data_IF_057826197544
#
_entry.id   IF_057826197544
#
_cell.length_a   1.000
_cell.length_b   1.000
_cell.length_c   1.000
_cell.angle_alpha   90.00
_cell.angle_beta   90.00
_cell.angle_gamma   90.00
#
_symmetry.space_group_name_H-M   'P 1'
#
loop_
_entity.id
_entity.type
_entity.pdbx_description
1 polymer ?
#
# COMPACT_ATOMS: atom_id res chain seq x y z
N UNK A 1 35.13 -26.75 -11.72
CA UNK A 1 34.81 -25.21 -12.31
C UNK A 1 33.51 -24.91 -11.84
N UNK A 2 33.06 -25.42 -10.59
CA UNK A 2 32.07 -25.72 -10.11
C UNK A 2 31.28 -24.89 -9.16
N UNK A 3 32.51 -24.26 -8.13
CA UNK A 3 32.08 -24.10 -6.49
C UNK A 3 32.05 -22.67 -6.80
N UNK A 4 32.23 -21.86 -7.95
CA UNK A 4 32.11 -20.28 -8.27
C UNK A 4 30.90 -19.90 -8.58
N UNK A 5 30.21 -21.11 -9.55
CA UNK A 5 29.00 -21.23 -10.21
C UNK A 5 27.68 -21.52 -8.87
N UNK A 6 27.67 -22.26 -8.44
CA UNK A 6 27.40 -22.84 -6.72
C UNK A 6 26.88 -21.28 -5.93
N UNK A 7 28.17 -20.61 -5.59
CA UNK A 7 28.34 -19.91 -4.80
C UNK A 7 27.14 -18.33 -5.41
N UNK A 8 27.40 -18.48 -6.56
CA UNK A 8 26.96 -17.49 -7.44
C UNK A 8 24.97 -17.62 -7.65
N UNK A 9 24.87 -18.92 -7.27
CA UNK A 9 23.87 -19.45 -7.48
C UNK A 9 22.89 -19.04 -6.14
N UNK A 10 23.36 -19.58 -4.92
CA UNK A 10 22.98 -19.45 -3.48
C UNK A 10 22.89 -17.55 -3.41
N UNK A 11 24.57 -16.54 -3.81
CA UNK A 11 23.78 -15.24 -3.49
C UNK A 11 22.30 -14.60 -4.29
N UNK A 12 22.12 -15.38 -5.66
CA UNK A 12 21.36 -14.85 -6.41
C UNK A 12 19.59 -15.58 -5.58
N UNK A 13 19.84 -16.71 -5.26
CA UNK A 13 18.69 -17.20 -4.24
C UNK A 13 18.43 -16.44 -3.49
N UNK A 14 19.88 -16.08 -2.50
CA UNK A 14 19.68 -15.15 -1.33
C UNK A 14 18.89 -13.81 -1.21
N UNK A 15 18.98 -13.23 -2.51
CA UNK A 15 18.86 -12.01 -3.16
C UNK A 15 17.60 -12.03 -3.09
N UNK A 16 16.97 -12.72 -4.13
CA UNK A 16 15.84 -12.73 -4.22
C UNK A 16 14.97 -12.90 -3.21
N UNK A 17 15.09 -13.86 -2.31
CA UNK A 17 14.39 -14.48 -1.23
C UNK A 17 14.37 -13.01 -0.15
N UNK A 18 15.02 -12.25 -0.19
CA UNK A 18 15.31 -11.02 1.01
C UNK A 18 14.62 -10.11 -0.03
N UNK A 19 14.72 -9.87 -1.38
CA UNK A 19 13.65 -8.57 -1.78
C UNK A 19 12.22 -9.56 -1.75
N UNK A 20 11.94 -10.52 -1.82
CA UNK A 20 10.41 -11.20 -1.37
C UNK A 20 9.84 -10.95 -0.13
N UNK A 21 10.93 -11.11 0.78
CA UNK A 21 10.71 -11.13 2.75
C UNK A 21 10.82 -9.14 2.28
N UNK A 22 11.30 -8.62 1.92
CA UNK A 22 11.40 -6.85 2.01
C UNK A 22 9.65 -6.43 1.25
N UNK A 23 9.27 -7.37 0.60
CA UNK A 23 8.09 -6.98 -0.24
C UNK A 23 7.06 -7.38 1.07
N UNK A 24 6.74 -8.88 1.55
CA UNK A 24 6.40 -8.79 2.35
C UNK A 24 5.67 -8.08 3.45
N UNK A 25 7.03 -7.82 4.34
CA UNK A 25 6.98 -6.88 5.13
C UNK A 25 6.64 -5.63 5.09
N UNK A 26 6.65 -5.39 3.82
CA UNK A 26 6.62 -3.76 3.34
C UNK A 26 4.55 -3.65 3.59
N UNK A 27 3.84 -4.74 2.99
CA UNK A 27 2.75 -4.98 2.92
C UNK A 27 1.90 -5.63 4.42
N UNK A 28 2.53 -6.34 4.93
CA UNK A 28 2.55 -6.38 6.29
C UNK A 28 2.44 -4.98 7.27
N UNK A 29 3.24 -4.29 7.04
CA UNK A 29 3.46 -2.92 7.82
C UNK A 29 2.17 -1.72 7.44
N UNK A 30 1.58 -1.91 5.91
CA UNK A 30 0.73 -0.82 5.61
C UNK A 30 -0.75 -1.58 5.93
N UNK A 31 -0.57 -2.97 5.89
CA UNK A 31 -2.11 -3.10 6.63
C UNK A 31 -2.27 -3.53 7.97
N UNK A 32 -1.31 -3.59 8.63
CA UNK A 32 -1.07 -2.67 10.26
C UNK A 32 -0.57 -1.52 10.55
N UNK A 33 -0.60 -0.08 9.76
CA UNK A 33 0.44 0.74 9.82
C UNK A 33 -1.31 1.46 10.98
N UNK A 34 -2.36 1.06 11.12
CA UNK A 34 -3.22 2.32 11.42
C UNK A 34 -3.46 1.69 13.35
N UNK A 35 -3.34 0.24 13.14
CA UNK A 35 -2.90 -0.90 14.53
C UNK A 35 -1.36 -0.41 15.01
N UNK A 36 -0.73 0.13 14.48
CA UNK A 36 0.67 0.16 14.86
C UNK A 36 0.44 1.60 15.45
N UNK A 37 0.17 2.89 14.41
CA UNK A 37 0.08 4.07 15.28
C UNK A 37 -0.77 4.50 16.46
N UNK A 38 -2.23 3.57 16.63
CA UNK A 38 -3.12 3.98 17.74
C UNK A 38 -1.57 3.18 18.68
N UNK A 39 -1.51 2.28 18.36
CA UNK A 39 -0.65 1.64 19.54
C UNK A 39 0.50 2.34 20.29
N UNK A 40 0.90 2.92 19.56
CA UNK A 40 2.14 4.20 19.79
C UNK A 40 1.76 5.60 20.40
N UNK A 41 0.29 6.06 19.78
CA UNK A 41 -0.30 7.06 20.08
C UNK A 41 -0.89 6.69 21.68
N UNK A 42 -0.95 5.92 21.58
CA UNK A 42 -1.85 5.46 23.34
C UNK A 42 -0.57 5.07 24.06
N UNK A 43 0.33 4.74 24.09
CA UNK A 43 1.14 4.74 24.89
C UNK A 43 2.40 5.63 24.95
N UNK A 44 2.19 7.03 24.14
CA UNK A 44 3.13 7.74 23.80
C UNK A 44 4.47 7.01 23.57
N UNK A 45 4.91 6.26 22.69
CA UNK A 45 5.71 5.79 22.30
C UNK A 45 6.68 5.98 21.18
N UNK A 46 7.63 5.85 20.61
CA UNK A 46 8.03 5.66 19.38
C UNK A 46 8.54 4.51 18.66
N UNK A 47 7.82 3.83 17.81
CA UNK A 47 7.74 3.11 16.64
C UNK A 47 8.71 2.78 16.19
N UNK A 48 9.74 1.86 15.84
CA UNK A 48 10.46 2.05 14.43
C UNK A 48 10.27 0.20 14.04
N UNK A 49 10.45 0.38 13.17
CA UNK A 49 10.79 -1.03 12.09
C UNK A 49 11.79 -1.11 10.82
N UNK A 50 12.96 -1.95 11.37
CA UNK A 50 14.01 -1.95 10.59
C UNK A 50 14.49 -3.33 10.02
N UNK A 51 14.44 -3.83 8.49
CA UNK A 51 14.69 -4.83 8.26
C UNK A 51 15.49 -5.49 8.66
N UNK A 52 16.24 -6.81 8.03
CA UNK A 52 17.34 -7.43 8.64
C UNK A 52 18.53 -7.09 8.09
N UNK A 53 19.04 -6.30 7.45
CA UNK A 53 20.16 -5.08 6.86
C UNK A 53 19.80 -4.01 7.84
N UNK A 54 19.27 -3.45 8.28
CA UNK A 54 18.88 -2.21 9.04
C UNK A 54 19.20 -1.26 8.53
N UNK A 55 17.98 -1.56 7.30
CA UNK A 55 17.55 -0.43 6.89
C UNK A 55 16.03 -0.02 7.48
N UNK A 56 15.70 1.12 7.59
CA UNK A 56 14.35 2.04 8.45
C UNK A 56 13.25 1.37 6.98
N UNK A 57 12.56 0.84 7.82
CA UNK A 57 10.87 0.65 6.68
C UNK A 57 9.91 1.44 6.99
N UNK A 58 9.93 1.48 8.48
CA UNK A 58 9.21 2.55 9.18
C UNK A 58 9.23 3.47 10.80
N UNK A 59 8.75 4.36 10.85
CA UNK A 59 8.31 5.08 12.08
C UNK A 59 7.30 5.74 12.45
N UNK A 60 7.02 5.46 13.85
CA UNK A 60 5.65 6.66 13.71
C UNK A 60 5.91 8.10 13.70
N UNK A 61 7.54 8.66 14.14
CA UNK A 61 7.38 10.19 13.91
C UNK A 61 7.07 10.81 13.04
N UNK A 62 7.18 12.20 12.38
CA UNK A 62 6.65 13.05 11.89
C UNK A 62 8.36 12.38 10.75
N UNK A 63 7.82 12.63 9.56
CA UNK A 63 8.89 12.67 8.22
C UNK A 63 9.95 14.11 8.31
N UNK A 64 9.49 15.25 9.00
CA UNK A 64 10.66 16.20 9.46
C UNK A 64 11.63 15.84 10.32
N UNK A 65 11.00 14.74 10.91
CA UNK A 65 11.99 14.45 12.39
C UNK A 65 12.83 13.45 12.40
N UNK A 66 13.38 13.09 10.87
CA UNK A 66 13.85 11.97 10.36
C UNK A 66 15.03 13.09 9.65
N UNK A 67 15.94 12.42 10.26
CA UNK A 67 17.38 12.95 9.25
C UNK A 67 17.30 12.88 7.83
N UNK A 68 17.96 14.01 7.16
CA UNK A 68 17.75 14.09 6.05
C UNK A 68 18.16 13.17 5.45
N UNK A 69 17.36 12.12 4.34
CA UNK A 69 18.12 10.70 3.25
C UNK A 69 19.20 10.08 3.22
N UNK A 70 20.36 10.84 3.81
CA UNK A 70 22.02 10.21 3.04
C UNK A 70 22.52 9.23 4.41
N UNK A 71 21.82 9.22 5.14
CA UNK A 71 22.01 7.68 6.08
C UNK A 71 20.96 7.92 7.33
N UNK A 72 20.56 6.78 8.35
CA UNK A 72 19.94 6.76 9.38
C UNK A 72 20.48 5.97 10.02
N UNK A 73 20.78 5.88 10.65
CA UNK A 73 21.85 5.04 12.44
C UNK A 73 21.01 4.38 12.48
N UNK A 74 21.17 2.92 13.33
CA UNK A 74 20.56 2.01 13.21
C UNK A 74 21.08 1.21 14.87
N UNK A 75 20.04 1.69 16.08
CA UNK A 75 18.59 2.51 15.68
C UNK A 75 18.34 4.15 15.86
N UNK A 76 17.43 4.78 15.11
CA UNK A 76 17.51 6.21 15.37
C UNK A 76 16.96 6.58 16.71
N UNK A 77 18.09 6.98 17.86
CA UNK A 77 17.49 7.37 18.96
C UNK A 77 17.65 8.97 18.90
N UNK A 78 16.79 9.10 20.05
CA UNK A 78 16.54 10.35 20.34
C UNK A 78 16.98 10.05 22.12
N UNK A 79 17.29 11.11 22.72
CA UNK A 79 18.69 11.00 24.07
C UNK A 79 17.27 11.16 25.35
N UNK A 80 17.87 9.85 25.94
CA UNK A 80 17.10 9.44 27.12
C UNK A 80 15.69 8.49 27.33
N UNK A 81 15.56 7.76 26.18
CA UNK A 81 14.58 6.94 25.91
C UNK A 81 14.75 5.19 26.09
N UNK A 82 13.87 4.38 27.08
CA UNK A 82 13.88 3.14 27.02
C UNK A 82 13.47 2.20 25.73
N UNK A 83 14.64 1.86 25.42
CA UNK A 83 14.71 1.10 24.05
C UNK A 83 14.36 -0.51 24.45
N UNK A 84 12.96 -0.91 23.56
CA UNK A 84 12.64 -2.41 23.53
C UNK A 84 12.89 -3.02 22.46
N UNK A 85 13.34 -4.21 22.00
CA UNK A 85 13.22 -5.17 20.98
C UNK A 85 12.49 -6.28 20.55
N UNK A 86 11.96 -6.36 19.76
CA UNK A 86 11.44 -7.71 19.47
C UNK A 86 12.05 -8.18 18.07
N UNK A 87 11.78 -9.21 17.67
CA UNK A 87 12.03 -9.57 16.21
C UNK A 87 11.09 -10.19 15.53
N UNK A 88 10.73 -9.60 14.00
CA UNK A 88 9.61 -10.00 13.39
C UNK A 88 9.92 -11.60 13.01
N UNK A 89 10.14 -12.20 13.64
CA UNK A 89 10.61 -14.02 13.47
C UNK A 89 8.89 -14.40 12.96
N UNK A 90 8.74 -15.03 11.93
CA UNK A 90 7.94 -16.46 11.60
C UNK A 90 8.23 -17.57 11.97
N UNK A 91 7.33 -18.02 13.31
CA UNK A 91 7.82 -19.18 13.79
C UNK A 91 8.13 -20.93 12.97
N UNK A 92 6.47 -20.26 11.52
CA UNK A 92 6.59 -21.37 11.00
C UNK A 92 8.09 -21.40 9.88
N UNK A 93 8.60 -20.83 9.47
CA UNK A 93 9.60 -20.60 8.71
C UNK A 93 10.90 -20.67 9.02
N UNK A 94 10.86 -20.33 10.21
CA UNK A 94 12.15 -19.91 11.02
C UNK A 94 12.85 -18.62 10.45
N UNK A 95 11.98 -17.61 9.22
CA UNK A 95 12.73 -16.55 8.89
C UNK A 95 12.37 -15.07 10.12
N UNK A 96 13.27 -14.58 10.19
CA UNK A 96 13.37 -13.21 10.82
C UNK A 96 13.16 -12.13 9.39
N UNK A 97 11.96 -11.57 9.52
CA UNK A 97 11.85 -10.31 8.55
C UNK A 97 12.85 -9.43 8.92
N UNK A 98 13.30 -8.76 9.87
CA UNK A 98 13.42 -7.38 10.68
C UNK A 98 13.41 -7.48 12.33
N UNK A 99 12.69 -6.43 12.75
CA UNK A 99 13.14 -5.85 13.84
C UNK A 99 12.12 -4.81 14.05
N UNK A 100 11.51 -5.14 15.29
CA UNK A 100 10.71 -3.87 16.02
C UNK A 100 11.28 -2.88 17.31
N UNK A 101 11.50 -2.35 17.29
CA UNK A 101 11.95 -1.13 18.31
C UNK A 101 11.34 -0.43 18.46
N UNK A 102 10.83 -0.16 19.80
CA UNK A 102 10.36 0.16 20.81
C UNK A 102 10.98 1.45 21.16
N UNK A 103 10.78 2.88 21.37
CA UNK A 103 11.08 4.25 22.68
C UNK A 103 10.08 4.78 23.11
N UNK A 104 10.55 4.06 24.81
CA UNK A 104 9.65 4.45 25.79
C UNK A 104 10.34 6.13 26.18
N UNK A 105 9.58 7.21 26.23
CA UNK A 105 9.87 8.53 26.62
C UNK A 105 10.10 8.24 28.55
N UNK A 106 9.22 7.95 28.68
CA UNK A 106 8.79 7.95 30.49
C UNK A 106 10.77 6.64 30.68
N UNK A 107 11.19 7.45 32.17
CA UNK A 107 12.29 6.95 32.09
C UNK A 107 12.06 6.10 33.70
N UNK A 108 11.83 4.89 32.74
CA UNK A 108 11.52 3.19 33.72
C UNK A 108 11.56 2.32 32.36
N UNK A 109 12.25 1.37 33.43
CA UNK A 109 12.62 -0.08 32.89
C UNK A 109 10.40 0.01 32.84
N UNK A 110 9.92 -1.19 32.59
CA UNK A 110 8.69 -1.91 32.03
C UNK A 110 8.30 -2.63 31.72
N UNK A 111 8.42 -4.07 32.34
CA UNK A 111 7.74 -5.41 31.25
C UNK A 111 6.81 -5.07 30.39
N UNK A 112 6.03 -4.03 30.62
CA UNK A 112 5.22 -3.50 29.37
C UNK A 112 5.77 -3.21 27.80
N UNK A 113 6.65 -2.64 27.85
CA UNK A 113 7.65 -2.35 26.90
C UNK A 113 8.24 -3.47 26.05
N UNK A 114 8.50 -4.39 26.79
CA UNK A 114 9.15 -5.24 26.12
C UNK A 114 7.62 -6.73 25.55
N UNK A 115 6.58 -6.50 26.20
CA UNK A 115 5.60 -7.31 25.46
C UNK A 115 5.13 -6.20 24.61
N UNK A 116 4.63 -5.08 23.92
CA UNK A 116 4.39 -4.36 23.56
C UNK A 116 5.27 -4.22 22.20
N UNK A 117 6.68 -3.84 22.37
CA UNK A 117 7.21 -4.96 21.16
C UNK A 117 7.33 -6.67 20.84
N UNK A 118 7.02 -7.23 21.70
CA UNK A 118 6.84 -9.03 20.94
C UNK A 118 5.20 -8.61 20.55
N UNK A 119 4.16 -7.50 21.35
CA UNK A 119 2.93 -7.90 20.30
C UNK A 119 2.94 -7.28 18.78
N UNK A 120 3.62 -5.91 18.80
CA UNK A 120 3.96 -5.47 17.26
C UNK A 120 4.61 -6.20 16.71
N UNK A 121 5.59 -7.28 16.87
CA UNK A 121 6.15 -7.71 15.92
C UNK A 121 5.20 -8.71 15.78
N UNK A 122 4.61 -9.61 16.32
CA UNK A 122 3.76 -10.64 16.22
C UNK A 122 2.52 -10.39 15.04
N UNK A 123 1.92 -9.25 15.77
CA UNK A 123 0.35 -8.59 14.47
C UNK A 123 1.47 -8.53 13.14
N UNK A 124 2.72 -7.99 12.86
CA UNK A 124 3.49 -7.86 11.73
C UNK A 124 3.16 -9.51 11.47
N UNK A 125 3.74 -10.53 11.62
CA UNK A 125 4.08 -11.85 11.68
C UNK A 125 2.47 -12.34 10.90
N UNK A 126 1.57 -12.21 11.70
CA UNK A 126 0.26 -12.45 11.44
C UNK A 126 -0.09 -12.08 10.42
N UNK A 127 0.13 -11.03 10.19
CA UNK A 127 0.15 -10.28 8.53
C UNK A 127 1.00 -10.47 7.38
N UNK A 128 1.84 -11.23 8.13
CA UNK A 128 3.06 -11.40 6.57
C UNK A 128 2.46 -12.89 6.41
N UNK A 129 2.02 -13.54 7.24
CA UNK A 129 1.15 -15.07 7.33
C UNK A 129 -0.39 -15.28 6.88
N UNK A 130 -0.77 -14.44 7.05
CA UNK A 130 -2.24 -14.38 5.75
C UNK A 130 -2.14 -14.20 4.44
N UNK A 131 -2.68 -15.21 4.02
CA UNK A 131 -2.81 -15.52 2.36
C UNK A 131 -2.73 -14.02 1.64
N UNK A 132 -1.89 -13.95 0.76
CA UNK A 132 -1.03 -12.74 0.70
C UNK A 132 -2.56 -12.01 -0.34
N UNK A 133 -3.18 -10.98 0.49
CA UNK A 133 -3.53 -9.93 0.28
C UNK A 133 -3.29 -9.46 -1.32
N UNK A 134 -3.94 -9.67 -2.23
CA UNK A 134 -3.75 -9.35 -3.36
C UNK A 134 -2.99 -7.50 -3.16
N UNK A 135 -2.18 -7.25 -3.68
CA UNK A 135 -2.10 -5.82 -3.32
C UNK A 135 -2.35 -4.84 -5.18
N UNK A 136 -3.15 -3.85 -5.08
CA UNK A 136 -3.62 -3.25 -6.53
C UNK A 136 -2.74 -2.11 -6.33
N UNK A 137 -1.60 -1.81 -6.83
CA UNK A 137 -1.33 -0.33 -6.83
C UNK A 137 -1.31 0.27 -8.14
N UNK A 138 -1.61 1.66 -8.34
CA UNK A 138 -2.49 2.31 -9.56
C UNK A 138 -1.67 4.08 -9.49
N UNK A 139 -0.94 4.11 -10.70
CA UNK A 139 -0.27 5.47 -10.81
C UNK A 139 -1.30 5.80 -11.50
N UNK A 140 -2.46 6.79 -11.65
CA UNK A 140 -3.37 7.41 -12.29
C UNK A 140 -2.95 9.12 -12.91
N UNK A 141 -2.44 9.26 -12.55
CA UNK A 141 -1.94 10.78 -12.67
C UNK A 141 -0.61 10.50 -13.75
N UNK A 142 -0.53 11.57 -15.08
CA UNK A 142 -0.24 11.75 -16.47
C UNK A 142 -0.76 10.84 -17.41
N UNK A 143 -0.43 10.99 -18.68
CA UNK A 143 -1.06 10.40 -19.88
C UNK A 143 -0.83 8.96 -20.16
N UNK A 144 0.23 8.30 -19.31
CA UNK A 144 0.29 7.06 -19.16
C UNK A 144 0.20 6.07 -17.36
N UNK A 145 -0.70 5.37 -17.22
CA UNK A 145 -1.39 5.17 -16.13
C UNK A 145 -0.42 3.68 -16.23
N UNK A 146 0.34 3.52 -14.41
CA UNK A 146 0.68 2.69 -14.11
C UNK A 146 -0.07 1.71 -13.48
N UNK A 147 -0.20 0.55 -13.23
CA UNK A 147 -0.28 -0.84 -13.07
C UNK A 147 0.25 -1.67 -12.30
N UNK A 148 0.22 -2.18 -11.25
CA UNK A 148 0.61 -3.62 -10.93
C UNK A 148 0.26 -3.81 -9.65
N UNK A 149 -0.22 -5.51 -9.79
CA UNK A 149 -0.73 -6.26 -9.15
C UNK A 149 0.53 -7.30 -8.58
N UNK A 150 0.62 -6.92 -7.00
CA UNK A 150 1.95 -8.04 -6.20
C UNK A 150 3.25 -6.98 -7.07
N UNK A 151 3.02 -5.93 -7.18
CA UNK A 151 3.84 -5.40 -8.00
C UNK A 151 4.79 -5.57 -9.30
N UNK A 152 3.86 -6.56 -9.58
CA UNK A 152 3.67 -7.35 -11.45
C UNK A 152 3.63 -6.19 -12.13
N UNK A 153 3.57 -5.37 -13.23
CA UNK A 153 3.00 -4.32 -13.99
C UNK A 153 2.64 -5.31 -14.78
N UNK A 154 0.76 -4.53 -14.77
CA UNK A 154 -0.26 -5.31 -15.75
C UNK A 154 -0.23 -4.19 -16.94
N UNK A 155 -0.71 -4.78 -17.80
CA UNK A 155 -1.26 -4.19 -19.41
C UNK A 155 -2.33 -4.44 -19.86
N UNK A 156 -3.39 -2.88 -19.34
CA UNK A 156 -4.41 -2.83 -19.27
C UNK A 156 -4.87 -2.19 -20.41
N UNK A 157 -6.26 -2.70 -21.44
CA UNK A 157 -6.74 -1.73 -22.35
C UNK A 157 -6.96 -0.48 -21.63
N UNK A 158 -7.13 0.84 -22.04
CA UNK A 158 -7.86 2.11 -21.50
C UNK A 158 -9.38 1.69 -20.72
N UNK A 159 -10.17 0.82 -21.65
CA UNK A 159 -11.69 0.26 -21.05
C UNK A 159 -10.86 -0.34 -19.62
N UNK A 160 -10.35 -1.66 -19.48
CA UNK A 160 -10.15 -2.21 -18.47
C UNK A 160 -9.78 -1.43 -17.36
N UNK A 161 -8.89 -0.66 -17.83
CA UNK A 161 -8.42 0.64 -16.81
C UNK A 161 -9.67 0.97 -16.22
N UNK A 162 -9.90 1.64 -16.77
CA UNK A 162 -11.27 2.63 -16.54
C UNK A 162 -12.04 1.11 -15.50
N UNK A 163 -12.51 0.46 -15.83
CA UNK A 163 -13.28 -0.53 -14.82
C UNK A 163 -12.63 -0.77 -13.69
N UNK A 164 -11.36 -1.38 -13.40
CA UNK A 164 -10.54 -1.11 -12.25
C UNK A 164 -10.40 0.44 -11.49
N UNK A 165 -10.58 1.19 -12.18
CA UNK A 165 -10.63 2.59 -11.17
C UNK A 165 -11.73 2.86 -10.54
N UNK A 166 -12.31 2.45 -11.91
CA UNK A 166 -14.64 2.76 -11.24
C UNK A 166 -14.25 2.19 -10.08
N UNK A 167 -14.12 0.59 -9.84
CA UNK A 167 -14.07 -0.61 -8.74
C UNK A 167 -13.58 -0.09 -7.60
N UNK A 168 -12.25 0.61 -7.53
CA UNK A 168 -11.83 1.38 -6.30
C UNK A 168 -12.09 2.10 -5.74
N UNK A 169 -12.76 3.09 -6.31
CA UNK A 169 -13.81 4.56 -6.10
C UNK A 169 -15.55 3.75 -5.96
N UNK A 170 -15.46 2.71 -5.65
CA UNK A 170 -16.95 1.78 -4.95
C UNK A 170 -16.10 0.53 -4.69
N UNK A 171 -15.74 0.77 -3.61
CA UNK A 171 -15.22 -0.58 -2.51
C UNK A 171 -16.29 -1.17 -1.96
N UNK A 172 -17.52 -0.85 -1.78
CA UNK A 172 -18.53 -2.11 -1.92
C UNK A 172 -18.70 -2.68 -2.82
N UNK A 173 -18.47 -2.49 -3.85
CA UNK A 173 -18.46 -3.49 -5.39
C UNK A 173 -20.16 -2.86 -6.43
N UNK A 174 -19.88 -3.64 -7.72
CA UNK A 174 -21.41 -2.52 -8.35
C UNK A 174 -21.89 -3.93 -9.20
N UNK A 175 -23.37 -3.92 -9.43
CA UNK A 175 -24.01 -5.06 -10.38
C UNK A 175 -22.99 -4.73 -12.08
N UNK A 176 -23.79 -5.56 -12.61
CA UNK A 176 -23.37 -5.13 -14.64
C UNK A 176 -23.70 -4.16 -14.60
N UNK A 177 -25.08 -3.54 -14.49
CA UNK A 177 -25.42 -2.71 -14.77
C UNK A 177 -25.42 -1.65 -14.35
N UNK A 178 -25.35 -1.34 -12.80
CA UNK A 178 -24.57 -0.35 -12.32
C UNK A 178 -22.75 0.65 -12.92
N UNK A 179 -22.15 -0.82 -12.80
CA UNK A 179 -20.66 -0.83 -13.53
C UNK A 179 -20.95 -0.12 -15.17
N UNK A 180 -21.71 -0.44 -15.89
CA UNK A 180 -22.45 -0.29 -17.29
C UNK A 180 -22.81 1.61 -17.69
N UNK A 181 -23.65 1.54 -16.60
CA UNK A 181 -24.31 3.02 -16.64
C UNK A 181 -23.17 3.78 -16.22
N UNK A 182 -21.97 3.31 -15.33
CA UNK A 182 -20.92 4.53 -14.82
C UNK A 182 -19.35 4.51 -16.19
N UNK A 183 -20.02 3.45 -16.40
CA UNK A 183 -18.70 3.28 -18.19
C UNK A 183 -19.21 4.12 -19.43
N UNK A 184 -20.66 4.09 -19.75
CA UNK A 184 -21.22 4.24 -20.85
C UNK A 184 -22.30 5.39 -20.59
N UNK A 185 -23.00 5.45 -19.28
CA UNK A 185 -24.26 6.04 -19.54
C UNK A 185 -25.44 5.81 -20.21
N UNK A 186 -25.45 6.51 -21.43
CA UNK A 186 -26.93 6.29 -22.47
C UNK A 186 -26.32 5.72 -23.36
N UNK A 187 -25.19 5.54 -23.65
CA UNK A 187 -24.39 4.90 -24.83
C UNK A 187 -25.16 3.66 -25.34
N UNK A 188 -25.35 2.90 -26.45
CA UNK A 188 -26.19 1.46 -27.01
C UNK A 188 -25.28 1.14 -27.17
N UNK A 189 -24.12 0.68 -25.83
CA UNK A 189 -23.26 -0.82 -25.77
C UNK A 189 -24.20 -1.51 -24.62
N UNK A 190 -24.13 -3.01 -25.37
CA UNK A 190 -24.93 -3.86 -24.91
C UNK A 190 -23.79 -4.52 -23.68
N UNK A 191 -24.57 -5.03 -22.71
CA UNK A 191 -24.08 -5.40 -21.29
C UNK A 191 -23.50 -6.73 -22.00
N UNK A 192 -24.14 -7.77 -22.72
CA UNK A 192 -23.33 -8.46 -23.61
C UNK A 192 -21.56 -8.23 -23.46
N UNK A 193 -21.77 -6.79 -24.17
CA UNK A 193 -20.45 -6.66 -24.73
C UNK A 193 -18.86 -6.37 -23.19
N UNK A 194 -19.84 -5.68 -21.77
CA UNK A 194 -19.17 -5.61 -20.83
C UNK A 194 -19.10 -6.42 -20.30
N UNK A 195 -20.17 -7.76 -20.46
CA UNK A 195 -19.66 -8.74 -19.85
C UNK A 195 -18.53 -9.58 -20.11
N UNK A 196 -18.10 -9.61 -21.58
CA UNK A 196 -17.00 -10.29 -22.60
C UNK A 196 -15.62 -9.24 -21.85
N UNK A 197 -15.76 -8.20 -21.88
CA UNK A 197 -14.46 -7.34 -21.08
C UNK A 197 -14.08 -7.88 -20.17
N UNK A 198 -15.36 -7.77 -19.17
CA UNK A 198 -14.78 -8.11 -17.75
C UNK A 198 -14.54 -9.43 -17.62
N UNK A 199 -14.81 -10.52 -18.50
CA UNK A 199 -14.34 -11.61 -18.52
C UNK A 199 -12.85 -11.82 -19.39
N UNK A 200 -12.65 -11.06 -19.81
CA UNK A 200 -11.11 -10.56 -20.18
C UNK A 200 -10.26 -10.04 -19.83
N UNK A 201 -10.98 -9.42 -18.91
CA UNK A 201 -10.09 -8.41 -17.30
C UNK A 201 -10.19 -9.19 -16.35
N UNK A 202 -10.92 -10.52 -15.77
CA UNK A 202 -10.23 -11.30 -14.81
C UNK A 202 -9.29 -12.35 -15.43
N UNK A 203 -9.20 -12.67 -16.80
CA UNK A 203 -8.27 -13.60 -16.93
C UNK A 203 -6.85 -12.86 -17.21
N UNK A 204 -6.54 -11.28 -16.94
CA UNK A 204 -5.87 -10.99 -17.05
C UNK A 204 -5.30 -10.64 -15.34
N UNK A 205 -5.97 -10.44 -14.52
CA UNK A 205 -5.92 -9.63 -13.01
C UNK A 205 -6.44 -11.10 -12.61
N UNK A 206 -6.77 -12.41 -12.32
CA UNK A 206 -7.02 -13.33 -11.65
C UNK A 206 -8.28 -12.87 -10.78
N UNK A 207 -8.02 -13.37 -9.49
CA UNK A 207 -8.99 -13.29 -8.05
C UNK A 207 -9.49 -11.65 -8.24
N UNK A 208 -8.55 -10.85 -8.57
CA UNK A 208 -8.44 -9.47 -7.78
C UNK A 208 -9.71 -9.06 -7.65
N UNK A 209 -11.03 -9.76 -9.26
CA UNK A 209 -12.17 -9.07 -9.01
C UNK A 209 -13.19 -10.44 -8.62
N UNK A 210 -13.97 -9.77 -7.56
CA UNK A 210 -15.24 -10.62 -7.28
C UNK A 210 -16.26 -11.31 -8.02
N UNK A 211 -16.57 -11.96 -8.45
CA UNK A 211 -17.59 -12.72 -9.31
C UNK A 211 -18.95 -11.85 -9.52
N UNK A 212 -19.80 -12.09 -8.06
CA UNK A 212 -21.24 -11.52 -7.77
C UNK A 212 -21.60 -10.01 -7.83
N UNK A 213 -20.31 -9.73 -6.96
CA UNK A 213 -20.43 -8.04 -7.20
C UNK A 213 -19.38 -7.37 -7.20
N UNK A 214 -19.00 -6.95 -8.81
CA UNK A 214 -17.49 -6.28 -9.33
C UNK A 214 -16.83 -5.75 -8.27
N UNK A 215 -16.07 -6.02 -7.38
CA UNK A 215 -15.48 -5.66 -5.92
C UNK A 215 -13.93 -5.96 -6.23
N UNK A 216 -12.99 -5.32 -5.85
CA UNK A 216 -11.37 -5.61 -6.05
C UNK A 216 -11.61 -6.41 -4.58
N UNK A 217 -10.83 -7.50 -4.59
CA UNK A 217 -10.77 -8.10 -3.24
C UNK A 217 -9.06 -8.37 -3.00
N UNK A 218 -8.97 -6.61 -3.40
CA UNK A 218 -7.39 -6.19 -2.84
C UNK A 218 -6.70 -5.16 -1.45
N UNK A 219 -5.72 -5.27 -1.48
CA UNK A 219 -5.44 -4.05 -0.79
C UNK A 219 -4.85 -2.98 -1.79
N UNK A 220 -5.90 -1.69 -1.94
CA UNK A 220 -5.67 -0.52 -2.76
C UNK A 220 -4.76 0.43 -2.75
N UNK A 221 -3.64 0.61 -3.51
CA UNK A 221 -2.90 2.06 -3.23
C UNK A 221 -3.01 2.82 -4.57
N UNK A 222 -3.93 3.47 -4.25
CA UNK A 222 -3.82 4.35 -5.52
C UNK A 222 -3.85 5.85 -5.03
N UNK A 223 -3.27 6.34 -5.90
CA UNK A 223 -2.89 8.02 -5.72
C UNK A 223 -3.99 8.97 -5.82
N UNK A 224 -5.37 8.78 -6.75
CA UNK A 224 -6.33 9.23 -7.09
C UNK A 224 -7.16 9.00 -5.38
N UNK A 225 -6.91 8.14 -4.76
CA UNK A 225 -7.59 7.88 -3.49
C UNK A 225 -7.35 8.21 -2.36
N UNK A 226 -5.34 8.82 -2.09
CA UNK A 226 -5.08 9.03 -1.04
C UNK A 226 -5.19 10.97 -1.75
N UNK A 227 -5.22 11.11 -2.52
CA UNK A 227 -5.55 12.70 -2.89
C UNK A 227 -7.32 13.09 -2.48
N UNK A 228 -8.05 11.97 -2.37
CA UNK A 228 -9.39 11.94 -2.25
C UNK A 228 -9.53 12.11 -0.56
N UNK A 229 -8.99 11.20 -0.09
CA UNK A 229 -9.01 11.00 2.15
C UNK A 229 -7.81 12.34 1.95
N UNK A 230 -6.89 12.80 1.65
CA UNK A 230 -6.27 14.12 1.70
C UNK A 230 -7.45 15.33 1.96
N UNK A 231 -8.00 15.42 0.88
CA UNK A 231 -8.91 16.57 0.26
C UNK A 231 -9.77 16.36 1.25
N UNK A 232 -10.50 15.30 1.44
CA UNK A 232 -11.15 14.96 2.89
C UNK A 232 -10.83 15.30 4.29
N UNK A 233 -9.40 14.78 4.68
CA UNK A 233 -8.98 15.44 5.62
C UNK A 233 -8.67 17.54 5.82
N UNK A 234 -8.34 17.62 4.51
CA UNK A 234 -8.01 19.18 4.48
C UNK A 234 -6.88 19.45 5.18
N UNK A 235 -5.65 18.27 4.00
CA UNK A 235 -4.22 18.00 4.16
C UNK A 235 -3.55 18.46 3.13
N UNK A 236 -3.42 19.98 3.22
CA UNK A 236 -3.06 20.79 2.52
C UNK A 236 -2.02 20.44 1.68
N UNK A 237 -0.63 20.34 2.35
CA UNK A 237 0.59 19.90 1.92
C UNK A 237 0.43 18.65 1.30
N UNK A 238 0.42 17.62 1.79
CA UNK A 238 -0.17 16.40 0.79
C UNK A 238 -0.70 16.60 -0.40
N UNK A 239 -2.15 17.20 -0.39
CA UNK A 239 -2.51 17.90 -1.80
C UNK A 239 -1.87 18.13 -3.00
N UNK A 240 -0.99 19.19 -2.16
CA UNK A 240 -0.07 20.19 -3.12
C UNK A 240 0.92 18.83 -3.74
N UNK A 241 1.35 17.92 -2.88
CA UNK A 241 2.22 16.84 -2.77
C UNK A 241 2.02 15.93 -4.51
N UNK A 242 0.67 16.07 -4.30
CA UNK A 242 -0.30 14.88 -5.03
C UNK A 242 -0.91 15.20 -6.01
N UNK A 243 -1.18 16.74 -6.04
CA UNK A 243 -1.32 17.23 -7.72
C UNK A 243 -0.40 17.42 -8.42
N UNK A 244 0.20 16.10 -8.78
CA UNK A 244 0.99 16.27 -10.29
C UNK A 244 0.35 16.22 -11.64
N UNK A 245 -0.50 16.21 -11.66
CA UNK A 245 -1.69 16.56 -13.07
C UNK A 245 -2.52 16.14 -12.77
N UNK A 246 -3.12 16.02 -14.40
CA UNK A 246 -4.68 15.52 -14.61
C UNK A 246 -4.53 14.07 -14.76
N UNK A 247 -5.28 13.75 -13.66
CA UNK A 247 -5.92 12.32 -13.14
C UNK A 247 -6.90 12.03 -14.91
N UNK A 248 -6.83 10.74 -14.74
CA UNK A 248 -7.87 10.18 -15.91
C UNK A 248 -8.09 10.86 -17.06
N UNK A 249 -7.19 11.89 -17.55
CA UNK A 249 -7.29 12.29 -19.01
C UNK A 249 -7.76 11.56 -20.29
N UNK A 250 -7.79 10.60 -20.42
CA UNK A 250 -7.65 9.57 -22.01
C UNK A 250 -9.19 8.61 -21.46
N UNK A 251 -9.48 8.95 -20.32
CA UNK A 251 -10.92 8.31 -19.63
C UNK A 251 -12.09 8.82 -20.41
N UNK A 252 -12.72 7.54 -21.53
CA UNK A 252 -13.97 8.03 -21.69
C UNK A 252 -15.26 7.36 -21.13
N UNK A 253 -14.89 6.82 -19.71
CA UNK A 253 -16.25 7.06 -18.82
C UNK A 253 -16.27 8.32 -18.11
N UNK A 254 -17.74 8.59 -17.95
CA UNK A 254 -18.62 9.66 -17.95
C UNK A 254 -18.19 9.50 -16.17
N UNK A 255 -19.04 8.65 -15.52
CA UNK A 255 -18.20 8.50 -14.11
C UNK A 255 -17.03 9.59 -13.65
N UNK A 256 -15.95 8.86 -14.46
CA UNK A 256 -14.54 9.24 -14.17
C UNK A 256 -14.15 10.59 -14.64
N UNK A 257 -14.83 10.66 -15.60
CA UNK A 257 -14.50 12.45 -16.04
C UNK A 257 -15.68 13.11 -14.93
N UNK A 258 -16.38 13.01 -14.69
CA UNK A 258 -17.60 13.53 -13.33
C UNK A 258 -16.63 13.65 -12.28
N UNK A 259 -15.79 12.73 -11.90
CA UNK A 259 -15.25 12.42 -10.45
C UNK A 259 -13.62 13.49 -10.85
N UNK A 260 -13.56 13.42 -11.85
CA UNK A 260 -12.14 14.42 -12.23
C UNK A 260 -12.24 15.86 -12.18
N UNK A 261 -13.97 16.10 -12.74
CA UNK A 261 -14.26 17.72 -12.66
C UNK A 261 -14.18 18.04 -10.94
N UNK A 262 -14.99 17.01 -10.77
CA UNK A 262 -15.63 17.23 -9.38
C UNK A 262 -14.04 17.78 -8.31
N UNK A 263 -12.99 16.76 -8.61
CA UNK A 263 -11.62 16.77 -7.59
C UNK A 263 -11.24 17.98 -7.98
N UNK A 264 -11.11 18.49 -9.22
CA UNK A 264 -10.85 19.57 -9.75
C UNK A 264 -11.17 20.82 -9.33
N UNK A 265 -12.84 20.80 -9.35
CA UNK A 265 -13.02 22.13 -8.42
C UNK A 265 -12.63 21.76 -6.87
N UNK A 266 -12.88 20.73 -5.77
CA UNK A 266 -12.50 20.56 -4.47
C UNK A 266 -10.96 21.03 -4.14
N UNK A 267 -10.19 20.38 -4.87
CA UNK A 267 -8.70 21.04 -5.29
C UNK A 267 -8.58 23.13 -5.23
N UNK A 268 -9.23 23.23 -6.31
CA UNK A 268 -9.03 24.72 -6.59
C UNK A 268 -9.99 25.55 -5.26
N UNK A 269 -10.66 25.26 -4.74
CA UNK A 269 -11.31 25.42 -3.64
C UNK A 269 -10.75 25.60 -2.23
N UNK A 270 -9.74 24.66 -2.02
CA UNK A 270 -8.73 24.28 -1.01
C UNK A 270 -7.36 24.96 -0.94
N UNK A 271 -6.84 25.12 -2.53
CA UNK A 271 -5.47 25.47 -2.51
C UNK A 271 -5.42 26.70 -2.99
N UNK A 272 -6.66 27.54 -4.10
CA UNK A 272 -7.34 28.91 -4.60
C UNK A 272 -7.13 30.07 -3.12
#
# INVERSE_FOLDING_TARGET
MDEKTDALNENLKQTQKDSLANQKLRFALIACKNDLLNTASLALITIQIWDMYKGLFWCTSHPSQLPTQQHIEYPFESQNEYVYKAPILDIKTHYIYGEVILFNRFKQENIFGQLAATQCAEMIVQKINQEPIQCLSIQAYSNQYEIKINHLPVLLTPRQFEIICILILNPMGLSLEQLHLYLYEDENISLNTLKSEISYLKNKVGELICARTYQIQAEVFADFKLLEEALDAGYLDTIRELDQGDYFTKCKSPFLRKWQQILRIRIQNLLG
#
